data_IF_849162496748
#
_entry.id   IF_849162496748
#
_cell.length_a   1.000
_cell.length_b   1.000
_cell.length_c   1.000
_cell.angle_alpha   90.00
_cell.angle_beta   90.00
_cell.angle_gamma   90.00
#
_symmetry.space_group_name_H-M   'P 1'
#
loop_
_entity.id
_entity.type
_entity.pdbx_description
1 polymer ?
#
# COMPACT_ATOMS: atom_id res chain seq x y z
N UNK A 1 -49.66 -19.39 -26.66
CA UNK A 1 -48.10 -20.09 -26.96
C UNK A 1 -46.93 -18.99 -26.58
N UNK A 2 -46.57 -18.73 -25.26
CA UNK A 2 -45.44 -17.86 -25.00
C UNK A 2 -43.87 -18.64 -25.29
N UNK A 3 -43.69 -17.14 -26.28
CA UNK A 3 -42.26 -17.54 -26.38
C UNK A 3 -41.00 -16.46 -25.38
N UNK A 4 -40.62 -17.82 -24.71
CA UNK A 4 -39.74 -17.31 -23.54
C UNK A 4 -38.23 -17.14 -24.54
N UNK A 5 -37.39 -15.99 -24.68
CA UNK A 5 -36.48 -15.11 -25.11
C UNK A 5 -35.59 -15.70 -23.95
N UNK A 6 -34.80 -16.64 -24.37
CA UNK A 6 -33.72 -17.23 -23.14
C UNK A 6 -32.13 -16.24 -24.05
N UNK A 7 -31.81 -15.37 -23.20
CA UNK A 7 -30.63 -14.81 -23.47
C UNK A 7 -29.34 -15.74 -23.31
N UNK A 8 -28.55 -16.41 -24.13
CA UNK A 8 -27.68 -17.23 -23.91
C UNK A 8 -26.54 -15.81 -23.29
N UNK A 9 -26.23 -15.71 -22.21
CA UNK A 9 -24.95 -15.02 -22.34
C UNK A 9 -23.72 -16.20 -21.98
N UNK A 10 -23.41 -16.92 -23.26
CA UNK A 10 -22.85 -17.53 -23.38
C UNK A 10 -20.84 -16.81 -22.88
N UNK A 11 -20.33 -17.29 -22.15
CA UNK A 11 -18.94 -16.55 -21.58
C UNK A 11 -17.73 -17.20 -21.81
N UNK A 12 -16.86 -16.68 -21.80
CA UNK A 12 -15.39 -16.83 -21.90
C UNK A 12 -14.91 -15.20 -22.80
N UNK A 13 -14.52 -14.64 -21.55
CA UNK A 13 -13.53 -13.60 -22.19
C UNK A 13 -12.01 -14.87 -21.22
N UNK A 14 -11.81 -15.31 -22.57
CA UNK A 14 -10.08 -15.99 -22.10
C UNK A 14 -9.27 -15.13 -21.90
N UNK A 15 -8.65 -15.50 -20.90
CA UNK A 15 -7.53 -14.38 -19.95
C UNK A 15 -6.80 -14.61 -21.11
N UNK A 16 -6.51 -13.25 -21.52
CA UNK A 16 -5.47 -12.26 -22.28
C UNK A 16 -4.34 -13.14 -22.16
N UNK A 17 -3.40 -13.72 -22.46
CA UNK A 17 -1.69 -13.51 -21.84
C UNK A 17 -1.44 -11.93 -22.27
N UNK A 18 -0.90 -11.45 -20.84
CA UNK A 18 -0.39 -10.07 -21.20
C UNK A 18 0.60 -9.97 -21.97
N UNK A 19 -0.07 -8.85 -22.72
CA UNK A 19 0.35 -8.41 -23.85
C UNK A 19 1.77 -8.40 -24.07
N UNK A 20 2.58 -8.99 -25.05
CA UNK A 20 4.32 -8.63 -25.50
C UNK A 20 3.50 -7.68 -26.02
N UNK A 21 3.94 -6.17 -25.21
CA UNK A 21 4.13 -4.71 -25.66
C UNK A 21 4.25 -3.89 -24.77
N UNK A 22 3.45 -3.95 -23.73
CA UNK A 22 3.59 -2.79 -22.83
C UNK A 22 4.84 -2.41 -22.38
N UNK A 23 5.89 -1.77 -22.84
CA UNK A 23 7.35 -1.76 -22.43
C UNK A 23 7.70 -1.05 -21.17
N UNK A 24 6.34 -0.86 -20.32
CA UNK A 24 6.60 0.03 -19.32
C UNK A 24 6.04 -1.18 -18.01
N UNK A 25 7.10 -1.15 -16.84
CA UNK A 25 6.19 -1.65 -15.92
C UNK A 25 5.08 -1.21 -15.23
N UNK A 26 4.61 -2.48 -14.28
CA UNK A 26 3.52 -1.49 -13.45
C UNK A 26 4.03 -0.98 -12.06
N UNK A 27 4.01 0.32 -12.02
CA UNK A 27 4.93 0.53 -10.28
C UNK A 27 3.63 0.54 -9.07
N UNK A 28 4.18 0.05 -8.49
CA UNK A 28 3.07 -0.24 -7.19
C UNK A 28 3.83 0.02 -5.88
N UNK A 29 3.19 1.15 -4.79
CA UNK A 29 3.80 1.22 -4.03
C UNK A 29 3.38 0.35 -2.44
N UNK A 30 3.84 -0.11 -1.65
CA UNK A 30 3.65 -0.63 -0.38
C UNK A 30 3.04 0.44 0.86
N UNK A 31 1.85 -0.31 1.29
CA UNK A 31 1.03 0.79 2.30
C UNK A 31 1.22 0.33 3.39
N UNK A 32 1.43 0.78 4.36
CA UNK A 32 1.22 0.71 5.73
C UNK A 32 -0.20 1.06 5.84
N UNK A 33 -1.56 0.37 6.63
CA UNK A 33 -2.67 1.09 6.83
C UNK A 33 -2.77 1.07 8.76
N UNK A 34 -2.07 1.45 9.26
CA UNK A 34 -1.67 0.83 10.93
C UNK A 34 -1.75 2.21 11.78
N UNK A 35 -1.39 3.31 11.40
CA UNK A 35 -1.48 4.78 11.40
C UNK A 35 -2.35 5.00 12.51
N UNK A 36 -2.83 6.00 14.00
CA UNK A 36 -3.90 5.87 14.57
C UNK A 36 -3.83 7.41 15.45
N UNK A 37 -4.72 8.23 15.34
CA UNK A 37 -4.64 9.55 16.32
C UNK A 37 -5.21 8.83 17.70
N UNK A 38 -5.49 9.32 18.59
CA UNK A 38 -5.85 9.05 19.88
C UNK A 38 -7.67 9.36 19.39
N UNK A 39 -8.60 10.04 18.61
CA UNK A 39 -9.82 10.49 18.41
C UNK A 39 -10.13 8.89 17.11
N UNK A 40 -9.25 8.15 16.60
CA UNK A 40 -9.02 7.14 15.61
C UNK A 40 -9.11 5.72 16.20
N UNK A 41 -8.53 5.43 17.05
CA UNK A 41 -7.97 4.72 17.90
C UNK A 41 -8.87 4.24 19.03
N UNK A 42 -10.21 3.75 18.72
CA UNK A 42 -11.11 3.63 19.53
C UNK A 42 -11.42 2.15 19.98
N UNK A 43 -11.54 1.61 21.10
CA UNK A 43 -12.06 2.39 22.82
C UNK A 43 -10.94 2.87 23.59
N UNK A 44 -9.02 2.42 22.88
CA UNK A 44 -8.43 3.01 23.84
C UNK A 44 -8.01 4.44 24.09
N UNK A 45 -8.50 5.24 22.84
CA UNK A 45 -8.31 6.78 22.83
C UNK A 45 -6.79 7.17 23.07
N UNK A 46 -6.09 6.50 22.83
CA UNK A 46 -4.46 6.41 22.95
C UNK A 46 -4.21 7.20 20.98
N UNK A 47 -2.52 7.43 21.49
CA UNK A 47 -1.96 7.23 20.47
C UNK A 47 -1.90 5.96 19.66
N UNK A 48 -1.98 5.89 18.34
CA UNK A 48 -1.84 4.07 17.71
C UNK A 48 -0.13 3.83 17.65
N UNK A 49 -0.26 2.77 17.86
CA UNK A 49 1.82 2.10 18.10
C UNK A 49 2.46 1.89 17.62
N UNK A 50 2.00 2.36 16.02
CA UNK A 50 2.91 2.53 15.47
C UNK A 50 3.78 4.65 15.07
N UNK A 51 2.98 5.50 15.96
CA UNK A 51 3.25 6.60 16.28
C UNK A 51 4.08 6.54 17.85
N UNK A 52 3.65 5.50 18.67
CA UNK A 52 4.30 5.84 19.54
C UNK A 52 5.44 5.09 20.19
N UNK A 53 5.74 3.60 19.40
CA UNK A 53 6.32 2.30 20.04
C UNK A 53 6.40 2.39 21.12
N UNK A 54 8.01 2.63 22.03
CA UNK A 54 7.77 2.51 23.39
C UNK A 54 8.11 3.73 23.89
N UNK A 55 8.86 4.60 23.13
CA UNK A 55 9.50 5.48 23.80
C UNK A 55 8.98 7.17 23.10
N UNK A 56 8.09 7.11 22.14
CA UNK A 56 7.52 8.47 21.82
C UNK A 56 6.28 8.97 22.55
N UNK A 57 6.33 10.04 22.08
CA UNK A 57 4.84 10.52 23.10
C UNK A 57 4.29 12.18 22.27
N UNK A 58 3.19 11.51 21.47
CA UNK A 58 2.78 12.14 20.38
C UNK A 58 1.63 13.58 20.80
N UNK A 59 1.79 13.48 22.19
CA UNK A 59 1.24 14.54 23.32
C UNK A 59 2.00 16.07 23.81
N UNK A 60 3.60 15.44 23.36
CA UNK A 60 4.56 16.38 23.19
C UNK A 60 4.83 17.12 22.22
N UNK A 61 4.19 18.19 22.01
CA UNK A 61 4.25 19.13 21.20
C UNK A 61 5.61 19.97 21.28
N UNK A 62 6.70 20.35 20.44
CA UNK A 62 7.99 21.22 20.42
C UNK A 62 7.25 22.53 20.38
N UNK A 63 8.10 23.71 20.15
CA UNK A 63 7.76 24.95 19.71
C UNK A 63 7.17 25.56 18.38
N UNK A 64 7.46 24.18 17.55
CA UNK A 64 7.25 24.50 16.03
C UNK A 64 5.78 24.03 15.51
N UNK A 65 5.03 23.19 16.38
CA UNK A 65 4.22 22.04 16.41
C UNK A 65 4.06 21.05 15.87
N UNK A 66 5.45 20.45 16.03
CA UNK A 66 5.91 19.09 15.99
C UNK A 66 5.88 18.12 17.25
N UNK A 67 4.92 17.03 16.85
CA UNK A 67 4.49 16.23 17.64
C UNK A 67 6.04 15.09 17.88
N UNK A 68 6.17 14.73 19.28
CA UNK A 68 7.50 13.64 19.41
C UNK A 68 6.36 12.52 19.21
N UNK A 69 6.50 11.47 17.44
CA UNK A 69 6.24 10.63 17.09
C UNK A 69 7.71 9.65 16.94
N UNK A 70 7.32 8.50 16.77
CA UNK A 70 8.18 6.90 16.77
C UNK A 70 8.76 7.07 15.36
N UNK A 71 9.32 8.15 14.56
CA UNK A 71 9.93 8.15 13.12
C UNK A 71 11.24 9.33 13.11
N UNK A 72 12.51 8.92 11.83
CA UNK A 72 13.13 9.47 12.17
C UNK A 72 12.74 10.65 11.03
N UNK A 73 11.41 10.62 10.22
CA UNK A 73 10.81 11.79 8.98
C UNK A 73 9.78 11.67 9.65
N UNK A 74 9.07 13.29 9.49
CA UNK A 74 7.87 14.31 9.82
C UNK A 74 7.16 14.18 8.68
N UNK A 75 5.81 13.49 8.61
CA UNK A 75 4.88 13.84 7.70
C UNK A 75 4.51 15.27 6.92
N UNK A 76 4.19 15.65 5.91
CA UNK A 76 4.00 16.64 5.27
C UNK A 76 2.79 17.04 5.85
N UNK A 77 1.48 16.31 6.35
CA UNK A 77 0.41 16.44 7.00
C UNK A 77 0.61 16.77 8.62
N UNK A 78 1.58 15.96 9.16
CA UNK A 78 1.78 15.54 10.59
C UNK A 78 1.07 14.09 10.22
N UNK A 79 1.00 14.15 12.01
CA UNK A 79 1.07 12.59 12.01
C UNK A 79 -0.33 12.18 12.17
N UNK A 80 -1.08 11.07 11.80
CA UNK A 80 -2.49 11.05 10.86
C UNK A 80 -3.37 9.72 11.61
N UNK A 81 -4.39 9.40 10.91
CA UNK A 81 -5.22 8.33 11.17
C UNK A 81 -5.11 7.67 9.17
N UNK A 82 -4.99 6.37 9.16
CA UNK A 82 -4.81 5.92 8.22
C UNK A 82 -6.41 5.84 7.84
N UNK A 83 -7.20 5.87 8.33
CA UNK A 83 -8.29 5.89 8.18
C UNK A 83 -9.51 6.84 7.89
N UNK A 84 -8.38 8.14 8.04
CA UNK A 84 -8.81 9.40 7.78
C UNK A 84 -8.91 9.51 5.95
N UNK A 85 -10.45 9.67 5.67
CA UNK A 85 -11.26 9.90 4.16
C UNK A 85 -10.45 11.10 3.38
N UNK A 86 -10.10 12.08 4.03
CA UNK A 86 -9.24 13.43 3.68
C UNK A 86 -8.00 13.07 3.44
N UNK A 87 -7.45 12.43 4.23
CA UNK A 87 -5.55 12.15 4.07
C UNK A 87 -5.66 11.09 2.97
N UNK A 88 -6.64 9.80 3.06
CA UNK A 88 -6.51 8.82 1.77
C UNK A 88 -6.76 9.36 0.48
N UNK A 89 -7.77 10.37 0.25
CA UNK A 89 -8.08 11.50 -1.10
C UNK A 89 -6.45 12.12 -1.70
N UNK A 90 -5.97 12.42 -0.69
CA UNK A 90 -4.88 13.25 -0.95
C UNK A 90 -3.47 12.69 -0.69
N UNK A 91 -3.46 11.32 -0.13
CA UNK A 91 -2.48 10.28 -0.73
C UNK A 91 -2.29 9.12 -2.05
N UNK A 92 -3.66 8.69 -2.18
CA UNK A 92 -4.13 8.27 -3.39
C UNK A 92 -3.95 9.36 -4.88
N UNK A 93 -4.61 10.46 -4.49
CA UNK A 93 -3.91 11.33 -5.89
C UNK A 93 -2.60 11.46 -6.03
N UNK A 94 -1.96 11.90 -4.80
CA UNK A 94 -0.60 11.84 -4.98
C UNK A 94 0.52 10.61 -5.73
N UNK A 95 0.00 9.76 -5.10
CA UNK A 95 0.81 8.45 -5.69
C UNK A 95 -0.42 8.35 -7.62
N UNK A 96 -1.05 8.95 -7.55
CA UNK A 96 -1.52 8.74 -9.21
C UNK A 96 -0.32 9.89 -9.94
N UNK A 97 -0.31 11.11 -9.30
CA UNK A 97 0.16 12.25 -10.22
C UNK A 97 1.87 12.06 -9.84
N UNK A 98 2.40 11.38 -9.16
CA UNK A 98 3.61 10.33 -9.59
C UNK A 98 3.76 9.89 -10.26
N UNK A 99 2.58 8.72 -10.85
CA UNK A 99 3.38 7.65 -11.89
C UNK A 99 2.98 6.41 -11.37
N UNK A 100 2.21 5.85 -10.62
CA UNK A 100 2.04 4.86 -9.52
C UNK A 100 0.77 4.50 -9.81
N UNK A 101 0.99 3.08 -10.28
CA UNK A 101 -0.47 2.53 -10.76
C UNK A 101 -1.38 2.02 -9.93
N UNK A 102 -1.05 1.83 -8.64
CA UNK A 102 -1.42 0.85 -7.37
C UNK A 102 -0.89 0.94 -5.87
N UNK A 103 -1.39 0.03 -4.85
CA UNK A 103 -1.07 -0.05 -3.79
C UNK A 103 -1.19 -1.05 -3.51
N UNK A 104 -0.19 -1.87 -2.82
CA UNK A 104 -0.05 -3.27 -2.27
C UNK A 104 0.23 -2.63 -0.61
N UNK A 105 -1.17 -3.07 -0.17
CA UNK A 105 -1.38 -2.50 1.11
C UNK A 105 -1.55 -3.57 2.20
N UNK A 106 -0.64 -3.80 3.13
CA UNK A 106 -0.13 -4.24 4.11
C UNK A 106 -1.36 -4.85 4.95
N UNK A 107 -1.44 -6.29 5.05
CA UNK A 107 -3.02 -6.87 5.63
C UNK A 107 -2.90 -7.76 6.98
N UNK A 108 -3.39 -7.70 7.92
CA UNK A 108 -2.75 -8.33 9.45
C UNK A 108 -3.65 -10.04 9.23
N UNK A 109 -4.91 -9.67 8.75
CA UNK A 109 -5.93 -10.66 8.86
C UNK A 109 -7.24 -10.29 9.71
N UNK A 110 -8.17 -11.44 10.01
CA UNK A 110 -8.86 -10.66 10.34
C UNK A 110 -9.13 -11.10 11.75
N UNK A 111 -8.37 -11.43 12.83
CA UNK A 111 -8.19 -11.93 13.48
C UNK A 111 -8.23 -10.93 14.44
N UNK A 112 -9.30 -11.01 15.63
CA UNK A 112 -9.16 -9.86 16.66
C UNK A 112 -8.29 -9.58 17.86
N UNK A 113 -7.11 -9.35 17.46
CA UNK A 113 -6.04 -9.43 17.81
C UNK A 113 -4.92 -8.07 17.92
N UNK A 114 -4.39 -7.78 19.04
CA UNK A 114 -3.59 -6.57 18.97
C UNK A 114 -4.40 -5.24 18.60
N UNK A 115 -3.73 -4.18 16.99
CA UNK A 115 -4.71 -3.36 16.23
C UNK A 115 -5.02 -3.84 14.78
N UNK A 116 -4.80 -5.21 14.53
CA UNK A 116 -5.44 -5.77 13.18
C UNK A 116 -7.05 -5.34 12.77
N UNK A 117 -7.47 -5.49 13.83
CA UNK A 117 -8.97 -4.72 13.41
C UNK A 117 -8.99 -3.46 13.14
N UNK A 118 -8.31 -2.29 13.49
CA UNK A 118 -7.86 -1.21 13.31
C UNK A 118 -7.21 -1.02 11.74
N UNK A 119 -6.23 -2.11 11.72
CA UNK A 119 -5.60 -2.03 9.98
C UNK A 119 -6.73 -2.55 9.75
N UNK A 120 -7.56 -3.74 9.16
CA UNK A 120 -8.43 -4.47 8.44
C UNK A 120 -9.67 -3.05 7.98
N UNK A 121 -10.63 -2.02 9.08
CA UNK A 121 -11.14 -0.80 8.95
C UNK A 121 -10.16 0.21 7.73
N UNK A 122 -9.04 0.28 8.25
CA UNK A 122 -8.42 1.36 7.96
C UNK A 122 -7.99 0.43 6.45
N UNK A 123 -7.82 -0.60 5.82
CA UNK A 123 -7.48 -1.20 4.27
C UNK A 123 -9.51 -1.08 3.92
N UNK A 124 -10.15 -1.90 4.60
CA UNK A 124 -11.36 -1.52 3.79
C UNK A 124 -11.65 0.22 3.36
N UNK A 125 -11.55 1.15 4.59
CA UNK A 125 -11.78 2.65 3.61
C UNK A 125 -10.93 2.73 2.58
N UNK A 126 -9.56 2.81 2.93
CA UNK A 126 -8.41 2.86 2.13
C UNK A 126 -9.08 2.45 0.53
N UNK A 127 -9.57 0.63 0.49
CA UNK A 127 -9.89 0.33 -1.28
C UNK A 127 -11.09 1.13 -1.54
N UNK A 128 -12.27 1.45 -0.38
CA UNK A 128 -13.30 2.42 -0.56
C UNK A 128 -13.18 3.55 -1.29
N UNK A 129 -12.16 4.16 -0.91
CA UNK A 129 -11.82 5.27 -1.57
C UNK A 129 -11.22 5.36 -3.15
N UNK A 130 -10.43 4.23 -2.96
CA UNK A 130 -9.21 3.94 -4.19
C UNK A 130 -10.56 3.32 -5.52
N UNK A 131 -11.34 2.73 -4.92
CA UNK A 131 -12.13 2.45 -6.37
C UNK A 131 -12.70 4.07 -7.11
N UNK A 132 -12.73 5.20 -6.71
CA UNK A 132 -13.39 6.04 -7.25
C UNK A 132 -11.97 6.99 -7.87
N UNK A 133 -10.62 6.05 -7.93
CA UNK A 133 -9.27 6.57 -8.89
C UNK A 133 -8.80 5.80 -9.61
N UNK A 134 -7.92 5.93 -10.51
CA UNK A 134 -7.30 4.80 -11.57
C UNK A 134 -6.32 3.75 -11.31
N UNK A 135 -6.00 4.22 -9.55
CA UNK A 135 -5.10 2.77 -9.10
C UNK A 135 -5.97 1.46 -8.96
N UNK A 136 -4.92 0.60 -8.70
CA UNK A 136 -5.35 -0.37 -8.77
C UNK A 136 -4.94 -0.62 -7.01
N UNK A 137 -5.26 -1.95 -6.53
CA UNK A 137 -4.42 -2.72 -5.68
C UNK A 137 -4.32 -3.87 -5.10
N UNK A 138 -3.77 -4.60 -5.01
CA UNK A 138 -2.98 -6.00 -4.00
C UNK A 138 -3.09 -6.26 -2.64
N UNK A 139 -3.24 -7.40 -2.27
CA UNK A 139 -3.54 -7.08 -0.15
C UNK A 139 -1.44 -8.30 -0.95
N UNK A 140 -0.93 -7.64 0.82
CA UNK A 140 0.31 -8.02 1.17
C UNK A 140 -0.25 -8.54 2.83
N UNK A 141 -0.48 -10.20 2.68
CA UNK A 141 -0.70 -10.79 3.77
C UNK A 141 0.14 -11.14 4.92
N UNK A 142 -0.14 -10.64 5.86
CA UNK A 142 1.30 -10.96 7.28
C UNK A 142 0.68 -12.84 7.75
N UNK A 143 0.92 -13.51 7.24
CA UNK A 143 0.64 -14.96 7.66
C UNK A 143 1.18 -14.70 9.56
N UNK A 144 2.12 -14.57 9.25
CA UNK A 144 2.94 -13.78 11.21
C UNK A 144 2.24 -13.59 12.17
N UNK A 145 1.03 -12.84 11.55
CA UNK A 145 0.10 -12.75 12.23
C UNK A 145 -0.73 -13.49 13.58
N UNK A 146 -0.95 -14.67 12.50
CA UNK A 146 -1.79 -15.65 12.94
C UNK A 146 -0.75 -16.61 14.30
N UNK A 147 0.31 -16.48 13.77
CA UNK A 147 1.14 -17.32 14.93
C UNK A 147 1.47 -16.50 16.08
N UNK A 148 1.89 -14.56 16.20
CA UNK A 148 1.81 -13.97 17.19
C UNK A 148 0.68 -14.23 17.74
N UNK A 149 -0.53 -13.96 17.41
CA UNK A 149 -2.08 -14.57 18.32
C UNK A 149 -2.23 -16.10 18.93
N UNK A 150 -1.19 -16.49 18.10
CA UNK A 150 -1.49 -17.86 18.78
C UNK A 150 -0.72 -18.38 20.22
N UNK A 151 1.12 -17.27 19.89
CA UNK A 151 1.66 -17.27 20.51
C UNK A 151 1.23 -16.95 22.30
N UNK A 152 0.80 -15.35 22.01
CA UNK A 152 -0.24 -14.67 23.12
C UNK A 152 -1.23 -15.51 23.77
N UNK A 153 -1.45 -17.32 23.78
CA UNK A 153 -2.73 -17.76 23.35
C UNK A 153 -4.25 -16.73 23.43
N UNK A 154 -3.96 -16.28 22.13
CA UNK A 154 -5.66 -15.54 21.77
C UNK A 154 -6.25 -16.19 20.65
N UNK A 155 -5.18 -16.88 20.13
CA UNK A 155 -6.32 -17.77 19.52
C UNK A 155 -7.11 -18.90 19.30
N UNK A 156 -7.87 -19.22 18.91
CA UNK A 156 -9.07 -20.08 19.72
C UNK A 156 -9.94 -20.69 18.68
N UNK A 157 -9.08 -21.07 17.47
CA UNK A 157 -9.20 -21.54 16.25
C UNK A 157 -7.61 -22.86 15.76
N UNK A 158 -7.68 -23.43 14.87
CA UNK A 158 -6.50 -24.13 14.31
C UNK A 158 -6.02 -23.00 13.42
N UNK A 159 -4.38 -22.32 13.31
CA UNK A 159 -3.87 -22.33 12.35
C UNK A 159 -4.36 -21.76 11.06
N UNK A 160 -4.91 -22.76 10.14
CA UNK A 160 -5.06 -23.21 8.94
C UNK A 160 -6.39 -22.81 8.80
N UNK A 161 -7.42 -23.12 10.19
CA UNK A 161 -8.90 -22.41 9.87
C UNK A 161 -9.09 -20.48 9.58
N UNK A 162 -7.86 -20.18 10.51
CA UNK A 162 -7.93 -19.47 10.60
C UNK A 162 -7.26 -18.58 9.34
N UNK A 163 -6.12 -18.64 8.58
CA UNK A 163 -5.85 -18.22 7.46
C UNK A 163 -6.86 -18.79 6.55
N UNK A 164 -7.90 -19.95 6.74
CA UNK A 164 -8.71 -20.17 5.37
C UNK A 164 -9.64 -18.93 5.85
N UNK A 165 -10.32 -18.35 6.82
CA UNK A 165 -11.05 -17.20 7.40
C UNK A 165 -10.53 -16.00 6.56
N UNK A 166 -9.03 -15.93 6.81
CA UNK A 166 -8.35 -14.79 5.88
C UNK A 166 -8.79 -14.41 4.60
N UNK A 167 -8.48 -15.64 4.18
CA UNK A 167 -8.42 -15.54 2.29
C UNK A 167 -10.12 -15.61 2.04
N UNK A 168 -11.17 -16.05 2.74
CA UNK A 168 -12.84 -16.22 2.47
C UNK A 168 -12.92 -14.76 2.66
N UNK A 169 -12.15 -14.13 3.35
CA UNK A 169 -12.74 -12.68 3.60
C UNK A 169 -12.15 -11.51 2.32
N UNK A 170 -10.84 -11.94 2.21
CA UNK A 170 -10.47 -11.14 1.06
C UNK A 170 -11.00 -11.73 -0.37
N UNK A 171 -11.65 -12.71 -0.96
CA UNK A 171 -12.03 -13.42 -1.83
C UNK A 171 -13.96 -12.44 -1.89
N UNK A 172 -14.14 -12.80 -0.46
CA UNK A 172 -15.51 -12.28 -0.42
C UNK A 172 -16.01 -10.41 -0.28
N UNK A 173 -14.49 -9.79 -0.36
CA UNK A 173 -14.19 -8.46 0.14
C UNK A 173 -14.02 -7.84 -1.15
N UNK A 174 -12.35 -8.30 -1.57
CA UNK A 174 -11.65 -7.66 -2.32
C UNK A 174 -11.46 -8.04 -3.81
N UNK A 175 -11.18 -9.43 -3.93
CA UNK A 175 -10.66 -9.81 -5.10
C UNK A 175 -11.48 -9.95 -6.46
N UNK A 176 -12.69 -9.71 -6.03
CA UNK A 176 -13.78 -9.24 -7.45
C UNK A 176 -13.79 -7.95 -7.54
N UNK A 177 -13.26 -7.28 -6.83
CA UNK A 177 -13.55 -5.75 -7.14
C UNK A 177 -12.65 -5.44 -8.32
N UNK A 178 -12.67 -4.49 -9.66
CA UNK A 178 -12.39 -4.15 -10.75
C UNK A 178 -11.10 -3.28 -10.41
N UNK A 179 -10.93 -2.79 -9.50
CA UNK A 179 -9.48 -2.28 -8.95
C UNK A 179 -8.78 -3.25 -8.47
N UNK A 180 -9.21 -4.67 -8.54
CA UNK A 180 -7.93 -5.67 -7.35
C UNK A 180 -7.01 -5.76 -8.46
N UNK A 181 -6.17 -5.98 -8.47
CA UNK A 181 -4.59 -6.49 -9.39
C UNK A 181 -5.18 -8.15 -9.30
N UNK A 182 -4.99 -8.19 -10.67
CA UNK A 182 -4.75 -10.30 -11.26
C UNK A 182 -3.89 -10.22 -12.39
N UNK A 183 -3.01 -11.22 -12.31
CA UNK A 183 -2.59 -11.98 -12.87
C UNK A 183 -2.67 -13.12 -13.78
N UNK A 184 -3.40 -13.00 -14.96
CA UNK A 184 -3.67 -14.00 -15.97
C UNK A 184 -5.03 -14.50 -15.27
N UNK A 185 -5.70 -13.03 -14.75
CA UNK A 185 -7.22 -13.87 -14.08
C UNK A 185 -6.70 -14.07 -12.98
N UNK A 186 -5.98 -14.52 -11.99
CA UNK A 186 -6.16 -14.82 -11.00
C UNK A 186 -5.56 -13.60 -9.82
N UNK A 187 -6.63 -13.38 -8.99
CA UNK A 187 -6.24 -12.08 -7.95
C UNK A 187 -4.94 -12.53 -7.56
N UNK A 188 -4.12 -10.96 -7.56
CA UNK A 188 -2.90 -10.92 -7.14
C UNK A 188 -2.77 -10.80 -5.52
N UNK A 189 -2.51 -12.17 -5.13
CA UNK A 189 -2.11 -11.89 -3.30
C UNK A 189 -0.17 -12.18 -3.38
N UNK A 190 0.27 -11.10 -2.46
CA UNK A 190 1.60 -10.91 -1.65
C UNK A 190 1.06 -11.71 -0.41
N UNK A 191 2.59 -11.82 -0.04
CA UNK A 191 2.53 -12.46 1.58
C UNK A 191 3.65 -11.76 1.95
N UNK A 192 4.34 -11.53 3.12
CA UNK A 192 5.50 -10.53 4.29
C UNK A 192 5.88 -11.95 4.80
N UNK A 193 6.43 -13.23 4.00
CA UNK A 193 6.78 -14.84 4.66
C UNK A 193 6.57 -15.19 3.48
N UNK A 194 6.23 -16.88 3.07
CA UNK A 194 5.80 -16.97 4.42
C UNK A 194 6.52 -17.38 5.44
N UNK A 195 5.99 -17.19 6.82
CA UNK A 195 6.43 -17.14 8.59
C UNK A 195 6.23 -17.94 9.32
N UNK A 196 4.50 -18.45 9.21
CA UNK A 196 4.06 -19.35 9.59
C UNK A 196 3.96 -20.45 9.33
N UNK A 197 2.91 -20.31 8.10
CA UNK A 197 3.07 -21.68 7.66
C UNK A 197 3.99 -22.32 6.25
N UNK A 198 5.14 -22.95 7.53
CA UNK A 198 6.43 -23.18 6.09
C UNK A 198 6.14 -24.52 5.76
N UNK A 199 4.99 -25.06 5.27
CA UNK A 199 5.12 -26.27 4.42
C UNK A 199 3.95 -26.34 3.05
N UNK A 200 4.10 -26.25 1.96
CA UNK A 200 3.48 -26.40 1.03
C UNK A 200 2.24 -26.94 0.69
N UNK A 201 2.23 -28.12 1.99
CA UNK A 201 0.52 -28.68 2.42
C UNK A 201 -0.37 -27.71 2.53
N UNK A 202 0.31 -27.00 3.95
CA UNK A 202 -0.47 -25.99 4.56
C UNK A 202 -1.07 -24.78 3.49
N UNK A 203 -0.30 -24.11 2.36
CA UNK A 203 -0.81 -23.01 1.36
C UNK A 203 -1.97 -23.95 0.64
N UNK A 204 -1.70 -25.22 0.33
CA UNK A 204 -2.95 -25.43 -0.51
C UNK A 204 -4.09 -25.91 -0.23
N UNK A 205 -4.23 -26.33 1.28
CA UNK A 205 -5.54 -26.10 2.31
C UNK A 205 -5.80 -24.81 2.74
N UNK A 206 -5.02 -23.60 2.89
CA UNK A 206 -5.24 -22.59 2.93
C UNK A 206 -6.47 -22.12 1.62
N UNK A 207 -6.02 -22.21 0.46
CA UNK A 207 -6.38 -21.99 -0.62
C UNK A 207 -7.61 -23.01 -1.25
N UNK A 208 -7.77 -24.18 -0.99
CA UNK A 208 -8.30 -24.66 -1.48
C UNK A 208 -9.81 -24.31 -2.25
N UNK A 209 -10.56 -23.40 -1.11
CA UNK A 209 -11.92 -23.27 -1.45
C UNK A 209 -11.91 -21.89 -1.85
N UNK A 210 -10.69 -21.23 -2.31
CA UNK A 210 -10.68 -19.98 -3.55
C UNK A 210 -11.09 -20.76 -4.89
N UNK A 211 -12.05 -19.68 -5.32
CA UNK A 211 -12.19 -19.60 -6.66
C UNK A 211 -12.15 -17.92 -7.75
N UNK A 212 -11.43 -17.97 -8.25
CA UNK A 212 -9.79 -18.64 -8.74
C UNK A 212 -8.79 -18.45 -7.24
N UNK A 213 -8.25 -19.93 -7.42
CA UNK A 213 -6.89 -19.54 -6.51
C UNK A 213 -6.12 -18.35 -7.10
N UNK A 214 -5.00 -17.86 -5.78
CA UNK A 214 -4.85 -16.39 -5.77
C UNK A 214 -3.21 -16.75 -6.68
N UNK A 215 -2.97 -15.71 -7.50
CA UNK A 215 -1.45 -15.46 -8.16
C UNK A 215 -0.81 -15.41 -6.63
N UNK A 216 -0.07 -16.30 -6.11
CA UNK A 216 0.32 -16.23 -4.92
C UNK A 216 1.80 -16.03 -4.92
N UNK A 217 2.75 -14.93 -3.90
CA UNK A 217 3.90 -14.20 -4.18
C UNK A 217 4.26 -14.33 -3.01
N UNK A 218 5.09 -14.92 -2.21
CA UNK A 218 5.78 -14.96 -1.35
C UNK A 218 6.96 -14.19 -1.33
N UNK A 219 7.45 -13.82 -0.52
CA UNK A 219 8.49 -12.97 -0.11
C UNK A 219 9.75 -13.56 -1.09
N UNK A 220 10.89 -12.96 -1.58
CA UNK A 220 11.85 -13.83 -2.12
C UNK A 220 12.90 -14.65 -0.88
N UNK A 221 12.68 -15.68 -1.22
CA UNK A 221 13.77 -16.45 -0.18
C UNK A 221 12.49 -17.30 0.57
N UNK A 222 11.42 -16.86 0.74
CA UNK A 222 10.55 -17.74 1.43
C UNK A 222 9.65 -18.80 0.57
N UNK A 223 9.71 -19.06 -0.43
CA UNK A 223 8.72 -19.31 -1.71
C UNK A 223 8.80 -20.95 -1.48
N UNK A 224 9.99 -21.61 -1.41
CA UNK A 224 10.25 -22.82 -0.47
C UNK A 224 9.07 -23.17 0.28
N UNK A 225 8.37 -22.93 1.14
CA UNK A 225 7.47 -22.70 1.74
C UNK A 225 6.12 -22.70 1.40
N UNK A 226 6.12 -21.98 0.03
CA UNK A 226 4.67 -22.44 -0.30
C UNK A 226 5.06 -23.64 -1.93
N UNK A 227 5.76 -23.51 -1.92
CA UNK A 227 6.13 -24.64 -2.84
C UNK A 227 5.47 -24.52 -4.13
N UNK A 228 4.65 -25.26 -4.86
CA UNK A 228 3.93 -25.13 -6.05
C UNK A 228 2.56 -24.12 -6.20
N UNK A 229 2.32 -23.60 -4.50
CA UNK A 229 1.36 -22.97 -4.96
C UNK A 229 2.06 -21.05 -4.74
N UNK A 230 3.46 -20.62 -4.86
CA UNK A 230 4.03 -19.79 -5.24
C UNK A 230 3.76 -19.64 -6.87
N UNK A 231 3.09 -18.78 -7.35
CA UNK A 231 3.21 -18.39 -8.92
C UNK A 231 4.13 -17.43 -8.84
N UNK A 232 4.96 -16.94 -8.19
CA UNK A 232 6.04 -16.08 -8.09
C UNK A 232 6.79 -15.22 -6.93
N UNK A 233 7.32 -14.42 -6.87
CA UNK A 233 7.98 -14.10 -5.81
C UNK A 233 8.47 -12.36 -5.75
N UNK A 234 8.32 -11.89 -4.43
CA UNK A 234 8.31 -10.13 -4.57
C UNK A 234 9.74 -9.94 -3.93
N UNK A 235 10.67 -8.82 -4.52
CA UNK A 235 11.72 -8.24 -3.14
C UNK A 235 11.10 -7.54 -2.35
N UNK A 236 12.20 -7.63 -1.36
CA UNK A 236 12.60 -6.25 -0.43
C UNK A 236 13.73 -5.48 -0.51
N UNK A 237 13.69 -5.01 0.80
CA UNK A 237 14.95 -4.14 1.61
C UNK A 237 15.97 -4.93 1.80
N UNK A 238 17.05 -5.30 1.89
CA UNK A 238 17.81 -5.99 2.31
C UNK A 238 19.34 -5.30 2.93
N UNK A 239 19.92 -5.90 3.64
CA UNK A 239 21.27 -5.59 3.95
C UNK A 239 22.32 -4.87 3.22
N UNK A 240 22.61 -5.66 2.23
CA UNK A 240 23.73 -5.73 1.46
C UNK A 240 22.70 -4.76 0.34
N UNK A 241 21.88 -4.50 0.32
CA UNK A 241 20.96 -3.47 -0.93
C UNK A 241 20.90 -3.75 -2.04
N UNK A 242 22.13 -2.95 -2.58
CA UNK A 242 21.69 -3.59 -4.66
C UNK A 242 21.86 -4.54 -4.86
N UNK A 243 23.33 -5.24 -3.98
CA UNK A 243 23.60 -6.56 -4.25
C UNK A 243 22.53 -7.93 -3.89
N UNK A 244 21.60 -8.06 -3.28
CA UNK A 244 20.71 -8.40 -3.05
C UNK A 244 19.56 -8.26 -4.21
N UNK A 245 19.18 -6.98 -4.90
CA UNK A 245 18.32 -6.31 -5.85
C UNK A 245 19.40 -7.41 -6.99
N UNK A 246 20.61 -6.97 -7.35
CA UNK A 246 21.04 -7.33 -8.79
C UNK A 246 20.86 -9.25 -8.44
N UNK A 247 21.29 -9.54 -7.48
CA UNK A 247 20.94 -11.15 -7.52
C UNK A 247 19.80 -11.49 -7.70
N UNK A 248 18.51 -10.85 -7.36
CA UNK A 248 17.44 -11.26 -7.68
C UNK A 248 17.01 -10.58 -9.12
N UNK A 249 17.50 -10.20 -9.48
CA UNK A 249 16.98 -9.83 -11.12
C UNK A 249 18.17 -10.80 -11.80
N UNK A 250 19.16 -11.17 -11.52
CA UNK A 250 19.87 -11.54 -11.86
C UNK A 250 19.18 -13.45 -12.09
N UNK A 251 18.42 -14.10 -11.44
CA UNK A 251 17.68 -15.38 -11.21
C UNK A 251 17.05 -15.47 -12.47
N UNK A 252 18.18 -17.29 -12.56
CA UNK A 252 17.13 -18.00 -14.13
C UNK A 252 15.25 -18.62 -13.04
N UNK A 253 14.55 -18.10 -13.01
CA UNK A 253 13.60 -18.24 -12.70
C UNK A 253 12.79 -17.78 -13.85
N UNK A 254 11.86 -18.44 -14.30
CA UNK A 254 10.45 -18.53 -15.31
C UNK A 254 9.58 -18.08 -14.78
N UNK A 255 9.16 -18.03 -13.53
CA UNK A 255 8.05 -17.66 -12.71
C UNK A 255 7.80 -16.04 -12.42
N UNK A 256 6.82 -15.04 -12.42
CA UNK A 256 6.57 -14.17 -12.21
C UNK A 256 7.73 -13.18 -11.31
N UNK A 257 8.08 -12.11 -11.01
CA UNK A 257 8.70 -11.31 -10.30
C UNK A 257 8.57 -10.22 -10.05
N UNK A 258 8.53 -9.96 -8.74
CA UNK A 258 8.09 -8.25 -8.67
C UNK A 258 9.24 -7.54 -8.20
N UNK A 259 9.82 -6.45 -9.04
CA UNK A 259 11.31 -5.93 -8.81
C UNK A 259 10.79 -5.02 -7.85
N UNK A 260 11.95 -4.39 -6.93
CA UNK A 260 11.88 -3.57 -5.78
C UNK A 260 13.08 -1.91 -5.80
N UNK A 261 12.43 -0.48 -5.14
CA UNK A 261 12.78 -0.04 -5.43
C UNK A 261 12.52 1.33 -4.20
N UNK A 262 13.44 1.21 -3.53
CA UNK A 262 13.24 2.02 -2.28
C UNK A 262 14.50 3.15 -1.73
N UNK A 263 14.50 4.52 -1.01
CA UNK A 263 15.10 5.13 -0.91
C UNK A 263 16.03 5.43 0.13
N UNK A 264 15.98 4.35 1.29
CA UNK A 264 17.15 3.90 2.11
C UNK A 264 16.36 3.15 3.22
N UNK A 265 17.03 2.94 4.17
CA UNK A 265 16.32 2.36 5.28
C UNK A 265 16.80 2.61 6.62
N UNK A 266 15.92 3.35 7.51
CA UNK A 266 16.77 3.92 8.47
C UNK A 266 15.89 3.85 9.65
N UNK A 267 15.63 3.03 10.16
CA UNK A 267 14.80 2.60 11.14
C UNK A 267 14.65 3.35 12.98
N UNK A 268 13.39 3.57 13.15
CA UNK A 268 13.44 3.89 14.57
C UNK A 268 13.50 3.09 15.58
N UNK A 269 13.38 1.71 15.34
CA UNK A 269 13.21 0.61 16.08
C UNK A 269 13.93 0.49 17.41
N UNK A 270 15.68 0.62 17.30
CA UNK A 270 16.54 1.10 18.80
C UNK A 270 15.79 2.24 19.53
N UNK A 271 15.82 2.95 18.88
CA UNK A 271 15.45 4.54 19.42
C UNK A 271 14.00 4.49 19.95
N UNK A 272 13.20 3.86 19.65
CA UNK A 272 11.70 3.18 19.61
C UNK A 272 11.45 2.23 20.99
N UNK A 273 12.51 1.55 21.27
CA UNK A 273 12.08 0.63 21.95
C UNK A 273 12.22 -0.57 21.42
N UNK A 274 11.55 -0.84 20.26
CA UNK A 274 11.70 -2.19 19.48
C UNK A 274 13.18 -2.82 19.18
N UNK A 275 12.27 -4.35 18.87
CA UNK A 275 13.80 -5.23 17.70
C UNK A 275 13.22 -5.04 16.99
N UNK A 276 14.44 -5.25 15.82
CA UNK A 276 14.69 -5.07 14.24
C UNK A 276 15.57 -4.90 13.99
N UNK A 277 15.85 -4.45 12.86
CA UNK A 277 17.52 -4.80 11.77
C UNK A 277 18.28 -3.67 12.55
N UNK A 278 19.47 -3.88 12.59
CA UNK A 278 20.04 -2.89 13.42
C UNK A 278 21.33 -2.50 12.20
N UNK A 279 21.39 -2.72 10.65
CA UNK A 279 21.72 -1.65 9.63
C UNK A 279 20.83 -1.23 9.37
N UNK A 280 21.34 0.35 8.14
CA UNK A 280 20.97 0.77 7.58
C UNK A 280 21.34 1.26 6.13
N UNK A 281 20.33 1.86 5.51
CA UNK A 281 20.87 2.19 3.81
C UNK A 281 20.39 3.63 3.81
N UNK A 282 21.58 4.54 3.46
CA UNK A 282 21.07 5.76 3.67
C UNK A 282 20.04 6.45 2.96
N UNK A 283 19.25 7.15 3.45
CA UNK A 283 17.99 7.72 3.18
C UNK A 283 18.03 8.51 1.55
N UNK A 284 17.76 8.92 0.55
CA UNK A 284 18.23 10.09 0.00
C UNK A 284 17.74 9.73 -1.28
N UNK A 285 17.88 10.79 -2.15
CA UNK A 285 16.68 11.08 -3.66
C UNK A 285 18.14 10.14 -4.30
N UNK A 286 19.77 9.81 -4.44
CA UNK A 286 20.30 9.27 -4.80
C UNK A 286 20.43 7.80 -5.15
N UNK A 287 20.03 7.08 -3.79
CA UNK A 287 19.63 5.79 -3.25
C UNK A 287 18.19 5.35 -4.13
N UNK A 288 17.17 6.44 -4.02
CA UNK A 288 16.18 5.99 -4.83
C UNK A 288 16.20 5.86 -6.04
N UNK A 289 16.77 6.71 -6.54
CA UNK A 289 17.36 6.73 -8.44
C UNK A 289 18.04 5.28 -8.75
N UNK A 290 18.82 5.08 -8.07
CA UNK A 290 19.91 3.79 -7.62
C UNK A 290 19.14 2.46 -8.41
N UNK A 291 17.95 2.43 -6.80
CA UNK A 291 17.47 0.94 -7.06
C UNK A 291 16.47 1.02 -7.75
N UNK A 292 15.65 2.37 -8.38
CA UNK A 292 14.64 2.46 -9.47
C UNK A 292 15.19 1.95 -10.80
N UNK A 293 16.36 3.03 -11.00
CA UNK A 293 17.52 2.41 -12.43
C UNK A 293 17.54 1.03 -12.63
N UNK A 294 17.94 0.26 -11.65
CA UNK A 294 18.11 -1.33 -11.62
C UNK A 294 16.70 -2.05 -11.74
N UNK A 295 16.17 -1.39 -10.81
CA UNK A 295 14.48 -2.16 -10.96
C UNK A 295 14.16 -1.74 -12.62
N UNK A 296 14.18 -0.66 -13.45
CA UNK A 296 13.48 -0.45 -14.54
C UNK A 296 14.11 -1.56 -15.43
N UNK A 297 15.44 -1.25 -15.24
CA UNK A 297 16.82 -1.97 -15.87
C UNK A 297 16.46 -3.91 -16.09
N UNK A 298 15.50 -4.35 -15.08
CA UNK A 298 15.41 -5.71 -14.60
C UNK A 298 14.46 -5.84 -15.85
N UNK A 299 13.54 -5.00 -16.24
CA UNK A 299 12.43 -5.28 -17.33
C UNK A 299 11.21 -6.15 -17.01
N UNK A 300 11.37 -6.88 -15.84
CA UNK A 300 10.21 -7.19 -14.50
C UNK A 300 9.04 -6.50 -15.07
N UNK A 301 7.70 -6.87 -15.27
CA UNK A 301 6.28 -6.59 -15.67
C UNK A 301 5.87 -5.76 -14.21
N UNK A 302 6.25 -5.53 -13.04
CA UNK A 302 6.04 -5.35 -12.04
C UNK A 302 7.44 -4.91 -10.89
N UNK A 303 7.12 -3.40 -10.31
CA UNK A 303 7.76 -2.78 -9.79
C UNK A 303 7.52 -2.47 -8.53
N UNK A 304 7.29 -2.86 -7.35
CA UNK A 304 7.10 -2.27 -6.13
C UNK A 304 8.01 -1.33 -5.44
N UNK A 305 7.60 -0.31 -4.60
CA UNK A 305 8.21 0.74 -4.24
C UNK A 305 7.98 0.86 -2.69
N UNK A 306 9.02 -0.12 -1.61
CA UNK A 306 8.62 -0.09 -0.08
C UNK A 306 9.49 1.11 0.09
N UNK A 307 8.80 1.74 0.88
CA UNK A 307 7.61 2.01 0.92
C UNK A 307 7.04 2.89 0.72
N UNK A 308 5.76 3.77 0.73
CA UNK A 308 4.87 5.22 0.73
C UNK A 308 5.49 5.84 2.35
N UNK A 309 4.66 5.09 3.53
CA UNK A 309 4.47 5.12 4.53
C UNK A 309 5.23 4.21 6.09
N UNK A 310 5.95 3.50 5.97
CA UNK A 310 6.71 3.14 7.21
C UNK A 310 7.87 3.85 7.80
N UNK A 311 7.05 4.64 8.33
CA UNK A 311 7.53 5.68 8.89
C UNK A 311 8.73 5.23 9.79
N UNK A 312 8.38 3.82 10.58
CA UNK A 312 9.21 2.89 11.34
C UNK A 312 10.22 2.85 11.00
N UNK A 313 10.56 1.90 10.08
CA UNK A 313 11.50 1.51 9.29
C UNK A 313 12.12 2.90 8.47
N UNK A 314 11.45 3.95 8.39
CA UNK A 314 12.37 4.74 7.86
C UNK A 314 12.68 4.66 6.09
N UNK A 315 11.72 3.80 5.56
CA UNK A 315 11.49 3.68 4.18
C UNK A 315 11.00 4.71 2.86
N UNK A 316 10.30 5.48 3.39
CA UNK A 316 8.91 6.32 2.90
C UNK A 316 9.24 7.34 2.05
N UNK A 317 8.67 7.19 1.18
CA UNK A 317 8.52 8.31 0.02
C UNK A 317 7.28 9.01 -0.03
N UNK A 318 6.47 8.94 0.88
CA UNK A 318 5.57 9.66 1.58
C UNK A 318 5.98 11.23 1.62
N UNK A 319 5.08 12.21 0.90
CA UNK A 319 5.67 13.84 1.27
C UNK A 319 6.23 13.74 2.52
N UNK A 320 7.44 14.60 3.57
CA UNK A 320 7.74 14.61 4.70
C UNK A 320 8.39 16.05 4.55
N UNK A 321 8.31 17.08 5.82
CA UNK A 321 9.36 18.04 5.81
C UNK A 321 10.44 18.02 5.50
N UNK A 322 11.37 16.86 5.91
CA UNK A 322 12.82 16.78 5.07
C UNK A 322 13.05 16.76 4.09
N UNK A 323 11.80 16.11 3.05
CA UNK A 323 11.90 16.13 1.70
C UNK A 323 10.92 16.58 0.65
N UNK A 324 10.18 16.95 1.56
CA UNK A 324 8.97 17.43 0.58
C UNK A 324 8.50 16.26 -0.63
N UNK A 325 8.49 17.04 -1.87
CA UNK A 325 8.09 16.27 -2.56
C UNK A 325 9.47 15.07 -3.68
N UNK A 326 10.40 15.12 -3.30
CA UNK A 326 11.63 15.01 -3.66
C UNK A 326 11.25 13.17 -4.48
N UNK A 327 11.03 12.43 -3.50
CA UNK A 327 10.64 11.37 -4.20
C UNK A 327 9.98 11.41 -5.13
N UNK A 328 8.49 12.14 -5.38
CA UNK A 328 7.71 12.00 -6.34
C UNK A 328 7.84 12.29 -7.67
N UNK A 329 8.91 13.71 -7.67
CA UNK A 329 9.56 14.51 -8.67
C UNK A 329 10.15 13.82 -9.05
N UNK A 330 10.96 12.85 -8.35
CA UNK A 330 11.81 12.02 -9.13
C UNK A 330 11.26 10.79 -10.25
N UNK A 331 10.41 10.10 -9.35
CA UNK A 331 9.26 9.18 -9.76
C UNK A 331 8.87 9.97 -11.43
N UNK A 332 8.18 11.55 -11.34
CA UNK A 332 7.86 11.67 -12.39
C UNK A 332 8.14 11.78 -13.66
N UNK A 333 9.92 12.11 -13.14
CA UNK A 333 11.06 12.21 -13.91
C UNK A 333 11.31 10.89 -14.56
N UNK A 334 11.80 10.18 -13.59
CA UNK A 334 12.15 9.00 -14.31
C UNK A 334 11.09 8.30 -15.09
N UNK A 335 9.34 8.04 -14.43
CA UNK A 335 8.88 7.33 -15.49
C UNK A 335 8.11 8.19 -16.74
N UNK A 336 8.50 9.17 -16.54
CA UNK A 336 7.91 10.22 -17.83
C UNK A 336 6.17 10.75 -17.68
N UNK A 337 5.90 10.62 -16.56
CA UNK A 337 4.66 10.83 -16.53
C UNK A 337 4.56 12.45 -16.86
N UNK A 338 3.58 12.92 -17.80
CA UNK A 338 3.25 14.46 -18.43
C UNK A 338 2.77 15.19 -17.05
N UNK A 339 3.00 15.24 -15.94
CA UNK A 339 2.81 16.06 -14.35
C UNK A 339 4.25 16.44 -14.24
N UNK A 340 4.18 17.40 -12.92
CA UNK A 340 5.35 18.16 -11.89
C UNK A 340 4.81 18.48 -10.84
N UNK A 341 5.92 18.51 -10.06
CA UNK A 341 5.59 19.08 -9.05
C UNK A 341 4.22 20.27 -8.99
N UNK A 342 3.85 20.60 -9.67
CA UNK A 342 2.71 21.58 -9.58
C UNK A 342 1.65 21.02 -9.22
N UNK A 343 1.40 19.74 -9.54
CA UNK A 343 0.02 18.62 -9.81
C UNK A 343 -0.04 17.98 -8.30
N UNK A 344 1.14 18.09 -7.98
CA UNK A 344 1.49 17.66 -6.37
C UNK A 344 1.14 18.85 -5.25
N UNK A 345 1.64 19.63 -5.88
CA UNK A 345 0.89 21.01 -4.85
C UNK A 345 -0.70 21.34 -4.81
N UNK A 346 -1.00 21.34 -6.37
CA UNK A 346 -2.42 21.14 -6.65
C UNK A 346 -3.35 20.41 -5.54
N UNK A 347 -2.87 19.23 -5.17
CA UNK A 347 -3.09 17.97 -4.30
C UNK A 347 -3.30 18.68 -2.71
N UNK A 348 -2.14 19.10 -2.61
CA UNK A 348 -2.32 19.83 -1.19
C UNK A 348 -2.78 21.07 -1.11
N UNK A 349 -3.17 21.89 -2.25
CA UNK A 349 -4.40 23.12 -2.15
C UNK A 349 -5.89 22.02 -1.89
N UNK A 350 -6.06 21.14 -2.43
CA UNK A 350 -7.14 20.50 -2.15
C UNK A 350 -7.50 19.57 -1.21
N UNK A 351 -6.58 19.04 -0.63
CA UNK A 351 -6.17 18.77 1.03
C UNK A 351 -6.43 19.70 1.86
N UNK A 352 -6.05 20.53 1.88
CA UNK A 352 -6.45 22.06 2.97
C UNK A 352 -7.79 22.67 2.46
N UNK A 353 -8.13 22.74 1.19
CA UNK A 353 -9.37 23.29 1.42
C UNK A 353 -10.16 22.10 2.07
N UNK A 354 -10.08 21.01 1.82
CA UNK A 354 -10.99 19.69 2.38
C UNK A 354 -11.14 19.88 3.83
N UNK A 355 -10.03 20.24 4.40
CA UNK A 355 -10.17 20.11 6.22
C UNK A 355 -10.60 21.63 6.53
N UNK A 356 -10.78 22.69 5.80
CA UNK A 356 -10.93 23.79 6.30
C UNK A 356 -12.31 24.10 6.19
N UNK A 357 -13.15 23.45 5.06
CA UNK A 357 -14.42 23.35 4.96
C UNK A 357 -14.96 22.12 5.58
N UNK A 358 -14.60 21.57 6.38
CA UNK A 358 -14.59 20.17 6.86
C UNK A 358 -15.98 20.40 7.72
N UNK A 359 -16.20 21.44 8.10
CA UNK A 359 -17.75 21.47 8.81
C UNK A 359 -18.58 22.56 7.59
N UNK A 360 -18.63 22.31 6.36
CA UNK A 360 -19.47 23.29 5.81
C UNK A 360 -20.08 22.20 4.68
N UNK A 361 -21.12 21.53 4.40
CA UNK A 361 -21.86 20.36 3.52
C UNK A 361 -21.87 20.98 2.18
N UNK A 362 -21.58 22.15 1.86
CA UNK A 362 -22.06 23.03 0.54
C UNK A 362 -20.48 22.69 0.15
N UNK A 363 -19.82 23.04 0.48
CA UNK A 363 -18.42 23.10 0.06
C UNK A 363 -17.67 21.70 -0.17
N UNK A 364 -18.32 20.79 1.04
CA UNK A 364 -18.16 19.39 0.67
C UNK A 364 -18.05 19.30 -0.96
N UNK A 365 -19.64 19.01 -0.78
CA UNK A 365 -20.32 18.55 -2.07
C UNK A 365 -19.80 18.69 -3.52
N UNK A 366 -18.67 20.46 -3.43
CA UNK A 366 -18.18 21.00 -4.23
C UNK A 366 -16.58 20.28 -4.55
N UNK A 367 -16.58 19.53 -3.55
CA UNK A 367 -14.61 19.23 -2.84
C UNK A 367 -15.03 17.89 -3.81
N UNK A 368 -15.90 17.19 -3.57
CA UNK A 368 -15.95 15.43 -4.52
C UNK A 368 -16.11 15.94 -5.31
N UNK A 369 -16.62 16.65 -6.06
CA UNK A 369 -17.06 17.00 -7.63
C UNK A 369 -15.04 17.54 -7.78
N UNK A 370 -14.42 17.87 -6.83
CA UNK A 370 -12.87 18.22 -7.10
C UNK A 370 -12.26 17.14 -6.99
N UNK A 371 -12.44 16.23 -5.89
CA UNK A 371 -11.49 15.09 -5.98
C UNK A 371 -11.71 13.93 -7.56
N UNK A 372 -13.48 13.77 -8.00
CA UNK A 372 -13.34 13.37 -9.04
C UNK A 372 -12.49 13.75 -10.21
N UNK A 373 -12.62 15.20 -10.58
CA UNK A 373 -11.90 15.62 -12.14
C UNK A 373 -10.52 16.01 -11.49
N UNK A 374 -9.69 15.47 -10.36
CA UNK A 374 -8.37 14.87 -10.43
C UNK A 374 -8.55 13.45 -10.29
N UNK A 375 -9.03 12.30 -9.49
CA UNK A 375 -9.27 11.44 -9.83
C UNK A 375 -8.78 11.06 -11.54
N UNK A 376 -10.06 11.96 -12.20
CA UNK A 376 -10.00 11.42 -13.80
C UNK A 376 -8.93 12.11 -14.85
N UNK A 377 -8.12 12.88 -13.79
CA UNK A 377 -6.94 13.56 -14.78
C UNK A 377 -6.95 14.83 -14.86
N UNK A 378 -8.38 15.42 -14.58
CA UNK A 378 -8.90 17.28 -15.36
C UNK A 378 -7.98 17.75 -13.76
N UNK A 379 -7.15 18.12 -14.21
CA UNK A 379 -6.64 19.25 -13.29
C UNK A 379 -7.08 20.92 -13.39
N UNK A 380 -7.56 21.04 -14.88
CA UNK A 380 -7.48 22.11 -15.28
C UNK A 380 -9.20 22.46 -14.78
N UNK A 381 -10.25 21.76 -14.69
CA UNK A 381 -11.39 22.22 -14.33
C UNK A 381 -11.00 21.94 -12.74
N UNK A 382 -10.25 20.89 -11.59
CA UNK A 382 -10.36 20.98 -10.56
C UNK A 382 -9.24 22.83 -10.35
N UNK A 383 -8.72 23.46 -10.88
CA UNK A 383 -7.90 24.10 -10.15
C UNK A 383 -9.19 25.50 -10.25
N UNK A 384 -9.44 25.14 -11.48
CA UNK A 384 -10.33 26.90 -11.70
C UNK A 384 -11.89 26.59 -10.24
N UNK A 385 -12.70 25.23 -10.26
CA UNK A 385 -13.16 25.22 -9.06
C UNK A 385 -12.73 25.93 -7.54
N UNK A 386 -11.45 25.30 -7.20
CA UNK A 386 -10.65 25.33 -5.59
C UNK A 386 -10.28 27.25 -6.20
N UNK A 387 -9.83 27.50 -7.47
CA UNK A 387 -9.85 29.10 -6.99
C UNK A 387 -11.04 29.96 -6.76
N UNK A 388 -12.10 29.38 -7.50
CA UNK A 388 -13.31 29.92 -7.76
C UNK A 388 -14.11 30.04 -5.82
N UNK A 389 -13.74 28.85 -5.11
CA UNK A 389 -13.98 28.54 -3.57
C UNK A 389 -12.61 29.57 -2.90
N UNK A 390 -11.84 30.03 -3.39
CA UNK A 390 -10.39 30.79 -2.54
C UNK A 390 -11.05 32.16 -2.39
N UNK A 391 -11.83 32.94 -4.10
CA UNK A 391 -12.18 34.14 -4.24
C UNK A 391 -13.48 34.67 -3.10
N UNK A 392 -14.11 33.76 -2.63
CA UNK A 392 -15.07 33.87 -1.70
C UNK A 392 -14.65 33.75 -0.19
N UNK A 393 -13.20 34.22 0.27
CA UNK A 393 -13.45 34.09 1.47
C UNK A 393 -12.69 35.55 1.55
#
# INVERSE_FOLDING_TARGET
>A
MTMLCWLLCTGAALAQPYPPGNTKPRIFVHLMPWFETKATNTPANTWGIHWTMATAHPDVIDKDGKRQIASLYYPLTGPYASGDTVLIEYQLLLMQYSGIDGVLIDWPGILEHNDYPLLVRNTEKIVSVLQRTRLHFAIVYEDHNINITAQDGALHVGKIDAARADMAYLQAHFFTLPSYEHLNGQPMLLNFGPQTFEQPAAWSRIFDSLQPAPAFFPLWGHDRYAGANAAGTFAWINEDHTVSLQKYYAEQDSRPRIASAYPGFESYYLKGGWDGPRWSIAHTPATFSTTLDLALQSKLPYIQLPTWNDYGEGTTIEPTREYRYAYLTLLQRKLGVPFTQQQLELVTTFYNLRRYYAGNAQQQKKLDAVFAQLAQGDVVGAEKEMKAMKKGR
#
